data_IF_729258935505
#
_entry.id   IF_729258935505
#
_cell.length_a   1.000
_cell.length_b   1.000
_cell.length_c   1.000
_cell.angle_alpha   90.00
_cell.angle_beta   90.00
_cell.angle_gamma   90.00
#
_symmetry.space_group_name_H-M   'P 1'
#
loop_
_entity.id
_entity.type
_entity.pdbx_description
1 polymer ?
#
# COMPACT_ATOMS: atom_id res chain seq x y z
N UNK A 1 30.26 12.34 -17.37
CA UNK A 1 29.46 11.30 -17.27
C UNK A 1 28.73 11.85 -16.31
N UNK A 2 27.29 12.27 -16.11
CA UNK A 2 26.14 12.22 -14.83
C UNK A 2 25.54 10.89 -14.60
N UNK A 3 25.64 10.44 -13.36
CA UNK A 3 25.01 9.12 -12.80
C UNK A 3 22.96 9.32 -13.17
N UNK A 4 22.89 8.64 -13.74
CA UNK A 4 21.52 8.38 -14.10
C UNK A 4 20.65 8.65 -12.92
N UNK A 5 19.85 9.83 -12.49
CA UNK A 5 18.80 10.28 -11.42
C UNK A 5 18.39 8.16 -10.66
N UNK A 6 18.49 8.36 -9.60
CA UNK A 6 17.81 7.21 -9.02
C UNK A 6 16.75 7.57 -8.03
N UNK A 7 15.57 6.54 -7.95
CA UNK A 7 14.60 6.69 -7.31
C UNK A 7 14.52 6.48 -5.72
N UNK A 8 14.70 7.08 -4.81
CA UNK A 8 14.95 7.14 -3.25
C UNK A 8 13.93 6.49 -2.94
N UNK A 9 13.71 5.99 -1.71
CA UNK A 9 12.85 5.18 -1.04
C UNK A 9 12.55 6.43 0.41
N UNK A 10 11.71 6.53 0.55
CA UNK A 10 11.26 7.48 1.94
C UNK A 10 10.20 6.75 2.36
N UNK A 11 10.06 6.89 4.20
CA UNK A 11 9.06 6.87 5.00
C UNK A 11 9.08 7.61 6.07
N UNK A 12 7.90 7.65 6.58
CA UNK A 12 7.93 8.87 7.57
C UNK A 12 5.94 8.49 8.33
N UNK A 13 6.11 9.05 9.54
CA UNK A 13 4.75 9.09 9.82
C UNK A 13 4.30 10.61 9.58
N UNK A 14 3.18 11.31 9.86
CA UNK A 14 2.75 12.69 9.27
C UNK A 14 3.46 13.42 10.06
N UNK A 15 3.81 13.24 11.37
CA UNK A 15 4.27 14.18 11.88
C UNK A 15 6.02 14.40 11.98
N UNK A 16 6.49 13.34 11.03
CA UNK A 16 7.77 13.36 10.89
C UNK A 16 7.71 13.92 8.88
N UNK A 17 6.58 14.26 8.69
CA UNK A 17 6.40 14.39 7.13
C UNK A 17 6.76 16.41 7.08
N UNK A 18 7.44 16.36 6.11
CA UNK A 18 7.95 18.24 5.88
C UNK A 18 6.45 18.63 4.60
N UNK A 19 6.62 19.59 4.84
CA UNK A 19 5.14 20.23 4.01
C UNK A 19 5.34 20.24 2.47
N UNK A 20 6.75 20.23 2.03
CA UNK A 20 6.86 19.82 0.50
C UNK A 20 6.53 18.67 0.52
N UNK A 21 7.51 17.69 1.11
CA UNK A 21 6.91 16.17 0.81
C UNK A 21 5.47 15.67 0.70
N UNK A 22 4.47 16.38 1.56
CA UNK A 22 2.93 16.16 2.01
C UNK A 22 2.70 16.79 0.87
N UNK A 23 2.29 18.21 0.70
CA UNK A 23 2.32 18.24 -0.64
C UNK A 23 2.54 17.60 -2.09
N UNK A 24 3.69 17.07 -2.35
CA UNK A 24 3.88 16.10 -3.51
C UNK A 24 2.95 15.20 -3.58
N UNK A 25 2.99 14.22 -2.08
CA UNK A 25 2.32 13.20 -2.25
C UNK A 25 0.72 13.53 -2.27
N UNK A 26 0.36 14.37 -1.76
CA UNK A 26 -1.29 14.47 -2.05
C UNK A 26 -1.58 15.27 -3.28
N UNK A 27 -0.39 16.03 -4.30
CA UNK A 27 -0.80 16.07 -5.53
C UNK A 27 -0.65 14.98 -6.49
N UNK A 28 0.37 14.02 -6.30
CA UNK A 28 0.27 12.81 -7.43
C UNK A 28 -1.09 12.01 -6.45
N UNK A 29 -1.76 11.61 -5.71
CA UNK A 29 -3.16 11.22 -5.05
C UNK A 29 -4.03 11.81 -5.91
N UNK A 30 -4.21 13.22 -6.27
CA UNK A 30 -5.29 13.79 -6.14
C UNK A 30 -4.97 14.06 -8.33
N UNK A 31 -3.89 13.56 -8.75
CA UNK A 31 -3.46 13.51 -10.33
C UNK A 31 -3.92 12.17 -10.57
N UNK A 32 -3.60 11.09 -9.75
CA UNK A 32 -4.02 9.74 -10.46
C UNK A 32 -6.15 9.44 -10.03
N UNK A 33 -6.10 9.52 -9.05
CA UNK A 33 -7.27 8.95 -8.29
C UNK A 33 -8.40 9.81 -8.56
N UNK A 34 -8.36 11.08 -8.73
CA UNK A 34 -9.35 12.13 -8.90
C UNK A 34 -9.57 12.49 -10.41
N UNK A 35 -8.51 12.99 -10.57
CA UNK A 35 -8.27 13.71 -12.41
C UNK A 35 -8.19 12.53 -13.21
N UNK A 36 -7.26 11.42 -13.21
CA UNK A 36 -6.69 10.23 -14.38
C UNK A 36 -8.30 9.73 -14.58
N UNK A 37 -8.59 9.21 -12.76
CA UNK A 37 -9.59 8.32 -12.52
C UNK A 37 -10.96 8.87 -13.05
N UNK A 38 -10.71 9.98 -13.22
CA UNK A 38 -12.04 10.67 -13.55
C UNK A 38 -13.15 10.46 -12.47
N UNK A 39 -12.80 10.57 -10.97
CA UNK A 39 -13.40 9.75 -9.60
C UNK A 39 -13.44 10.96 -8.92
N UNK A 40 -14.87 11.84 -8.78
CA UNK A 40 -15.00 12.54 -7.34
C UNK A 40 -15.20 12.37 -6.05
N UNK A 41 -14.35 11.69 -5.31
CA UNK A 41 -14.17 11.04 -3.93
C UNK A 41 -13.53 11.69 -3.26
N UNK A 42 -13.44 11.52 -1.96
CA UNK A 42 -12.72 11.90 -0.81
C UNK A 42 -11.24 11.56 -0.40
N UNK A 43 -10.34 11.88 -0.85
CA UNK A 43 -9.23 11.16 -1.32
C UNK A 43 -8.40 11.36 0.16
N UNK A 44 -8.61 12.69 0.68
CA UNK A 44 -8.26 13.21 2.07
C UNK A 44 -9.18 12.56 3.19
N UNK A 45 -9.29 11.74 3.72
CA UNK A 45 -10.36 10.85 4.45
C UNK A 45 -9.89 10.97 6.08
N UNK A 46 -9.04 11.93 6.57
CA UNK A 46 -9.07 12.31 7.64
C UNK A 46 -8.15 10.90 8.52
N UNK A 47 -7.43 10.23 7.94
CA UNK A 47 -6.62 9.41 8.43
C UNK A 47 -4.94 9.62 8.13
N UNK A 48 -4.74 10.38 7.29
CA UNK A 48 -3.34 10.53 6.99
C UNK A 48 -2.23 11.10 7.99
N UNK A 49 -3.07 12.10 8.92
CA UNK A 49 -2.40 12.48 10.00
C UNK A 49 -2.32 11.64 11.75
N UNK A 50 -3.40 10.29 11.33
CA UNK A 50 -3.41 9.27 12.44
C UNK A 50 -2.16 8.89 12.91
N UNK A 51 -2.00 8.91 14.41
CA UNK A 51 -0.90 8.45 14.67
C UNK A 51 0.22 7.08 14.20
N UNK A 52 -0.02 6.60 14.11
CA UNK A 52 0.07 4.86 13.55
C UNK A 52 -0.07 4.84 11.86
N UNK A 53 -0.77 5.79 11.76
CA UNK A 53 -0.27 5.46 9.79
C UNK A 53 1.31 6.22 9.34
N UNK A 54 1.47 4.95 8.15
CA UNK A 54 2.83 5.35 7.60
C UNK A 54 2.59 5.67 6.27
N UNK A 55 3.46 6.50 5.86
CA UNK A 55 3.78 6.88 4.58
C UNK A 55 4.92 6.35 4.07
N UNK A 56 4.68 5.84 2.91
CA UNK A 56 5.98 5.17 1.98
C UNK A 56 6.23 6.00 0.30
N UNK A 57 7.30 6.29 -0.10
CA UNK A 57 6.98 6.64 -1.36
C UNK A 57 8.61 6.86 -1.68
N UNK A 58 8.44 6.95 -3.45
CA UNK A 58 9.72 7.02 -4.26
C UNK A 58 9.85 8.45 -4.42
N UNK A 59 10.55 8.84 -4.64
CA UNK A 59 11.46 9.88 -4.66
C UNK A 59 12.35 10.58 -5.59
N UNK A 60 12.29 11.22 -6.92
CA UNK A 60 13.24 11.60 -7.59
C UNK A 60 13.39 13.03 -8.09
N UNK A 61 14.10 13.79 -7.71
CA UNK A 61 14.81 15.12 -8.49
C UNK A 61 13.50 15.90 -7.61
N UNK A 62 12.64 15.97 -6.45
CA UNK A 62 11.93 16.63 -5.71
C UNK A 62 10.32 15.86 -5.97
N UNK A 63 10.55 15.18 -7.28
CA UNK A 63 8.61 14.58 -7.16
C UNK A 63 8.70 13.04 -6.96
N UNK A 64 7.28 13.31 -6.30
CA UNK A 64 7.47 11.30 -5.61
C UNK A 64 6.28 10.93 -7.09
N UNK A 65 7.26 10.05 -7.43
CA UNK A 65 7.22 8.79 -8.42
C UNK A 65 5.91 7.76 -8.30
N UNK A 66 6.20 7.51 -6.45
CA UNK A 66 5.19 6.05 -6.09
C UNK A 66 5.12 6.12 -4.54
N UNK A 67 3.75 6.04 -4.13
CA UNK A 67 3.65 6.52 -3.13
C UNK A 67 2.28 5.04 -2.61
N UNK A 68 2.63 4.70 -1.08
CA UNK A 68 1.56 3.92 -0.58
C UNK A 68 1.51 4.54 0.68
N UNK A 69 0.17 4.02 1.58
CA UNK A 69 -0.12 4.44 2.94
C UNK A 69 -0.56 2.78 3.86
N UNK A 70 0.06 3.02 4.75
CA UNK A 70 -0.32 1.72 6.00
C UNK A 70 -1.26 2.38 6.62
N UNK A 71 -2.24 2.03 7.09
CA UNK A 71 -3.04 2.67 8.19
C UNK A 71 -2.88 1.58 9.28
N UNK A 72 -2.64 1.48 10.48
CA UNK A 72 -2.84 0.68 11.63
C UNK A 72 -5.27 0.54 12.12
N UNK A 73 -5.64 -0.54 11.73
CA UNK A 73 -6.84 -0.56 12.06
C UNK A 73 -6.87 -1.30 13.22
N UNK A 74 -6.20 -1.56 14.14
CA UNK A 74 -6.23 -2.09 15.32
C UNK A 74 -5.77 -3.50 15.18
N UNK A 75 -6.45 -5.24 15.02
CA UNK A 75 -5.97 -6.05 14.83
C UNK A 75 -4.99 -6.61 13.61
N UNK A 76 -5.46 -5.59 12.44
CA UNK A 76 -4.61 -5.50 11.22
C UNK A 76 -4.18 -4.35 10.41
N UNK A 77 -3.28 -4.56 9.65
CA UNK A 77 -2.85 -2.97 8.85
C UNK A 77 -3.11 -2.89 8.40
N UNK A 78 -3.92 -1.74 7.40
CA UNK A 78 -3.99 -1.48 6.33
C UNK A 78 -3.86 -0.96 5.15
N UNK A 79 -3.37 -1.45 3.97
CA UNK A 79 -2.26 -0.96 2.90
C UNK A 79 -3.80 -0.08 2.31
N UNK A 80 -3.17 1.20 1.62
CA UNK A 80 -4.07 1.95 1.04
C UNK A 80 -3.64 2.87 0.39
N UNK A 81 -4.16 3.22 -1.26
CA UNK A 81 -3.34 5.01 -1.40
C UNK A 81 -2.11 3.90 -2.05
N UNK A 82 -1.73 2.58 -3.14
CA UNK A 82 -0.75 2.76 -4.17
C UNK A 82 -0.92 3.79 -5.52
N UNK A 83 -0.38 4.22 -5.71
CA UNK A 83 -0.49 4.98 -6.74
C UNK A 83 1.09 5.13 -7.63
N UNK A 84 1.12 5.12 -8.51
CA UNK A 84 2.17 5.25 -9.20
C UNK A 84 2.22 6.38 -10.41
N UNK A 85 3.17 7.68 -10.64
CA UNK A 85 2.74 8.79 -11.05
C UNK A 85 3.02 8.22 -12.56
N UNK A 86 1.76 8.73 -13.64
CA UNK A 86 1.78 8.33 -15.21
C UNK A 86 3.73 7.92 -15.60
N UNK A 87 4.54 9.05 -15.54
CA UNK A 87 5.46 8.96 -16.01
C UNK A 87 6.39 8.10 -15.46
N UNK A 88 6.34 7.46 -14.45
CA UNK A 88 7.01 6.80 -13.41
C UNK A 88 6.55 5.08 -13.67
N UNK A 89 5.95 4.85 -14.71
CA UNK A 89 5.16 3.35 -14.46
C UNK A 89 5.92 2.46 -15.32
N UNK A 90 5.72 0.72 -15.11
CA UNK A 90 6.78 0.25 -15.60
C UNK A 90 8.04 -0.11 -15.39
N UNK A 91 8.53 0.40 -14.22
CA UNK A 91 9.74 0.98 -13.56
C UNK A 91 9.88 -0.06 -12.08
N UNK A 92 8.80 -0.92 -11.94
CA UNK A 92 8.62 -1.78 -11.25
C UNK A 92 8.62 -1.17 -9.24
N UNK A 93 8.16 0.14 -9.14
CA UNK A 93 8.22 1.15 -7.96
C UNK A 93 6.88 0.44 -6.96
N UNK A 94 5.56 0.51 -7.63
CA UNK A 94 4.58 -0.23 -6.71
C UNK A 94 5.25 -1.69 -6.03
N UNK A 95 5.64 -2.33 -6.85
CA UNK A 95 6.02 -3.51 -6.19
C UNK A 95 7.07 -3.48 -5.03
N UNK A 96 8.18 -2.45 -5.46
CA UNK A 96 8.90 -2.21 -4.24
C UNK A 96 8.12 -1.44 -3.26
N UNK A 97 7.39 -0.86 -3.28
CA UNK A 97 6.45 -0.37 -1.86
C UNK A 97 5.89 -1.23 -1.29
N UNK A 98 5.37 -2.18 -2.15
CA UNK A 98 5.08 -3.58 -1.56
C UNK A 98 5.59 -4.39 -0.76
N UNK A 99 6.63 -4.53 -1.24
CA UNK A 99 7.71 -4.99 -0.20
C UNK A 99 7.94 -4.78 1.15
N UNK A 100 8.60 -3.24 0.85
CA UNK A 100 8.90 -2.46 1.56
C UNK A 100 7.42 -1.74 3.21
N UNK A 101 6.27 -1.82 2.38
CA UNK A 101 5.35 -2.11 3.06
C UNK A 101 5.24 -3.32 4.11
N UNK A 102 4.95 -4.58 3.69
CA UNK A 102 5.10 -5.75 4.12
C UNK A 102 6.17 -6.21 5.03
N UNK A 103 7.83 -5.73 4.78
CA UNK A 103 8.86 -5.32 5.50
C UNK A 103 8.33 -4.47 6.98
N UNK A 104 8.02 -3.59 6.86
CA UNK A 104 6.93 -2.84 7.95
C UNK A 104 6.18 -3.41 9.01
N UNK A 105 5.14 -4.13 8.25
CA UNK A 105 4.20 -4.67 8.97
C UNK A 105 4.44 -5.94 9.65
N UNK A 106 5.82 -6.93 9.24
CA UNK A 106 5.86 -8.00 9.63
C UNK A 106 5.50 -8.90 10.04
N UNK A 107 5.04 -9.44 11.36
CA UNK A 107 4.21 -10.54 11.45
C UNK A 107 2.60 -10.40 11.74
N UNK A 108 2.12 -8.95 11.36
CA UNK A 108 0.76 -8.77 11.55
C UNK A 108 -0.16 -8.70 10.19
N UNK A 109 -0.93 -9.40 10.44
CA UNK A 109 -2.22 -9.42 8.86
C UNK A 109 -2.12 -8.43 8.17
N UNK A 110 -2.23 -8.16 7.18
CA UNK A 110 -2.69 -6.95 6.57
C UNK A 110 -3.93 -7.35 5.51
N UNK A 111 -4.64 -6.42 5.49
CA UNK A 111 -5.68 -6.35 3.91
C UNK A 111 -5.49 -5.06 3.07
N UNK A 112 -6.25 -5.05 2.25
CA UNK A 112 -6.15 -3.81 1.32
C UNK A 112 -7.80 -3.91 0.31
N UNK A 113 -8.30 -3.05 -0.22
CA UNK A 113 -9.19 -2.98 -1.04
C UNK A 113 -8.72 -3.10 -2.36
N UNK A 114 -8.58 -3.99 -3.55
CA UNK A 114 -7.99 -3.84 -4.56
C UNK A 114 -8.43 -3.83 -5.71
N UNK A 115 -8.37 -2.80 -6.49
CA UNK A 115 -9.22 -2.32 -7.75
C UNK A 115 -9.02 -3.77 -8.59
N UNK A 116 -10.61 -3.89 -8.91
CA UNK A 116 -10.65 -5.20 -9.98
C UNK A 116 -9.44 -6.10 -10.92
N UNK A 117 -9.14 -5.43 -11.36
CA UNK A 117 -7.92 -5.45 -11.87
C UNK A 117 -6.66 -5.80 -11.82
N UNK A 118 -6.17 -4.92 -10.41
CA UNK A 118 -4.72 -5.47 -10.05
C UNK A 118 -5.14 -6.72 -9.14
N UNK A 119 -6.08 -7.28 -8.77
CA UNK A 119 -5.96 -8.57 -7.41
C UNK A 119 -4.91 -9.27 -8.05
N UNK A 120 -4.40 -10.00 -9.25
CA UNK A 120 -2.86 -10.65 -9.52
C UNK A 120 -1.68 -10.28 -9.21
N UNK A 121 -1.68 -8.41 -9.34
CA UNK A 121 -0.97 -7.99 -8.62
C UNK A 121 -0.45 -8.12 -7.12
N UNK A 122 -1.30 -8.11 -6.65
CA UNK A 122 -1.58 -8.11 -5.07
C UNK A 122 -1.15 -9.59 -4.44
N UNK A 123 -2.01 -10.18 -5.24
CA UNK A 123 -1.49 -12.00 -4.83
C UNK A 123 0.10 -12.26 -5.45
N UNK A 124 0.63 -11.96 -5.41
CA UNK A 124 2.53 -12.18 -5.85
C UNK A 124 2.78 -11.59 -4.62
N UNK A 125 1.82 -10.80 -3.68
CA UNK A 125 2.69 -10.63 -2.62
C UNK A 125 1.98 -11.07 -1.26
N UNK A 126 1.00 -12.66 -1.61
CA UNK A 126 0.40 -13.64 -0.68
C UNK A 126 -1.02 -12.77 -0.28
N UNK A 127 -1.97 -12.06 -0.97
CA UNK A 127 -2.99 -11.36 -0.49
C UNK A 127 -3.92 -12.73 -1.27
N UNK A 128 -5.39 -12.91 -1.39
CA UNK A 128 -5.91 -13.57 -1.01
C UNK A 128 -7.14 -12.91 -1.13
N UNK A 129 -8.45 -12.77 -1.95
CA UNK A 129 -9.87 -12.76 -1.84
C UNK A 129 -10.51 -12.86 -0.38
N UNK A 130 -11.45 -12.15 0.07
CA UNK A 130 -12.07 -12.62 1.37
C UNK A 130 -13.30 -12.71 1.20
N UNK A 131 -13.66 -11.89 -0.29
CA UNK A 131 -15.29 -11.45 -0.30
C UNK A 131 -15.13 -11.27 -1.53
N UNK A 132 -16.76 -11.19 -1.98
CA UNK A 132 -17.04 -10.43 -3.40
C UNK A 132 -16.88 -9.11 -3.75
N UNK A 133 -16.35 -9.08 -5.09
CA UNK A 133 -16.22 -7.94 -5.45
C UNK A 133 -17.68 -6.70 -5.36
N UNK A 134 -16.83 -5.56 -5.32
CA UNK A 134 -18.04 -4.20 -4.63
C UNK A 134 -17.40 -2.70 -5.37
N UNK A 135 -18.64 -2.07 -5.14
CA UNK A 135 -18.23 -0.81 -6.34
C UNK A 135 -18.03 -0.22 -4.96
N UNK A 136 -16.77 0.51 -5.23
CA UNK A 136 -16.68 1.83 -4.25
C UNK A 136 -16.09 2.93 -5.01
N UNK A 137 -16.79 4.20 -4.92
CA UNK A 137 -16.65 5.31 -5.90
C UNK A 137 -16.64 4.97 -7.16
N UNK A 138 -17.94 4.25 -8.10
CA UNK A 138 -18.11 3.57 -8.80
C UNK A 138 -16.88 2.75 -9.45
N UNK A 139 -15.72 2.35 -8.72
CA UNK A 139 -14.59 0.83 -9.55
C UNK A 139 -14.96 0.31 -8.68
N UNK A 140 -14.79 -0.78 -9.84
CA UNK A 140 -14.85 -2.33 -9.02
C UNK A 140 -13.80 -2.58 -7.97
N UNK A 141 -14.22 -3.10 -6.73
CA UNK A 141 -13.09 -3.32 -5.93
C UNK A 141 -13.19 -5.12 -5.29
N UNK A 142 -11.99 -5.51 -5.03
CA UNK A 142 -12.57 -6.97 -4.35
C UNK A 142 -11.16 -6.71 -2.60
N UNK A 143 -12.05 -7.38 -1.89
CA UNK A 143 -11.01 -7.02 -0.21
C UNK A 143 -9.95 -8.56 -0.20
N UNK A 144 -8.98 -8.16 -0.25
CA UNK A 144 -8.03 -9.18 0.20
C UNK A 144 -7.72 -8.72 1.69
N UNK A 145 -6.80 -10.02 1.74
CA UNK A 145 -6.25 -10.20 3.33
C UNK A 145 -4.98 -11.21 3.15
N UNK A 146 -4.14 -10.93 3.48
CA UNK A 146 -2.42 -11.77 3.74
C UNK A 146 -2.13 -11.54 5.22
N UNK A 147 -2.59 -12.99 5.70
CA UNK A 147 -1.52 -13.75 6.50
C UNK A 147 -0.12 -13.77 6.68
N UNK A 148 0.27 -13.10 7.89
CA UNK A 148 1.68 -13.86 8.17
C UNK A 148 2.11 -15.06 8.19
N UNK A 149 3.55 -15.43 7.37
CA UNK A 149 3.78 -16.42 6.90
C UNK A 149 4.11 -17.58 8.14
N UNK A 150 5.18 -16.82 9.20
CA UNK A 150 5.22 -17.62 10.60
C UNK A 150 3.39 -18.12 11.64
N UNK A 151 2.87 -17.79 11.02
CA UNK A 151 1.62 -17.88 11.82
C UNK A 151 0.69 -19.30 11.23
N UNK A 152 0.95 -19.83 10.32
CA UNK A 152 0.66 -20.91 9.29
C UNK A 152 1.75 -22.34 9.65
N UNK A 153 3.04 -22.13 10.07
CA UNK A 153 3.86 -22.75 10.52
C UNK A 153 3.51 -23.72 11.71
N UNK A 154 2.98 -22.41 12.70
CA UNK A 154 3.12 -22.84 13.97
C UNK A 154 2.14 -23.63 14.24
N UNK A 155 0.45 -23.26 13.73
CA UNK A 155 -0.75 -23.92 13.72
C UNK A 155 -0.27 -25.90 13.34
N UNK A 156 0.50 -26.18 12.09
CA UNK A 156 0.62 -27.09 11.35
C UNK A 156 1.77 -28.08 12.56
N UNK A 157 2.61 -27.44 13.51
CA UNK A 157 3.14 -28.01 14.47
C UNK A 157 2.55 -28.42 15.65
N UNK A 158 1.16 -27.46 15.69
CA UNK A 158 0.58 -28.11 17.16
C UNK A 158 -0.51 -29.42 16.99
N UNK A 159 -0.70 -29.82 15.61
CA UNK A 159 -1.81 -30.43 15.12
C UNK A 159 -0.82 -31.99 15.26
N UNK A 160 0.81 -31.96 15.36
CA UNK A 160 1.34 -33.15 15.53
C UNK A 160 1.86 -33.90 16.88
N UNK A 161 1.31 -33.22 17.45
CA UNK A 161 2.29 -33.49 18.72
C UNK A 161 0.36 -33.93 19.39
N UNK A 162 -0.50 -34.57 19.23
CA UNK A 162 -1.38 -35.35 19.94
C UNK A 162 -0.75 -36.51 20.17
N UNK A 163 -0.71 -37.06 21.31
CA UNK A 163 -0.07 -38.33 22.04
C UNK A 163 -1.44 -39.37 21.60
N UNK A 164 -1.14 -40.27 21.32
CA UNK A 164 -1.92 -41.56 20.79
C UNK A 164 -2.60 -41.92 22.18
#
# INVERSE_FOLDING_TARGET
MHPEPIDELRTATFRDLDTTSLYAILKLRADVFVVEQQCAYGDLDGRDDEPGTRHLWFTRDGEVRAYVRILNDGDVERIGRVVTAKTARGAGLAGRLMEEALTIIGNRPSVLDAQAYLVDFYARYGFRPTGPEFLEDGIPHIPMRREPQGSAATSSLTERRRPV
#
